data_IF_896007201749
#
_entry.id   IF_896007201749
#
_cell.length_a   1.000
_cell.length_b   1.000
_cell.length_c   1.000
_cell.angle_alpha   90.00
_cell.angle_beta   90.00
_cell.angle_gamma   90.00
#
_symmetry.space_group_name_H-M   'P 1'
#
loop_
_entity.id
_entity.type
_entity.pdbx_description
1 polymer ?
#
# COMPACT_ATOMS: atom_id res chain seq x y z
N UNK A 1 40.62 67.21 -20.67
CA UNK A 1 41.45 68.03 -21.74
C UNK A 1 42.51 66.54 -21.75
N UNK A 2 43.01 66.16 -23.28
CA UNK A 2 42.67 65.06 -24.31
C UNK A 2 43.79 64.20 -24.11
N UNK A 3 43.57 63.41 -25.19
CA UNK A 3 42.64 63.05 -26.79
C UNK A 3 42.53 61.33 -26.46
N UNK A 4 41.23 60.81 -26.75
CA UNK A 4 40.59 60.56 -28.39
C UNK A 4 41.29 59.66 -29.33
N UNK A 5 41.05 58.22 -29.82
CA UNK A 5 41.06 57.81 -30.58
C UNK A 5 40.82 56.28 -30.91
N UNK A 6 39.50 55.76 -31.51
CA UNK A 6 39.06 55.19 -33.12
C UNK A 6 39.74 53.99 -33.13
N UNK A 7 39.36 52.90 -33.08
CA UNK A 7 37.81 52.23 -33.97
C UNK A 7 38.47 50.59 -34.26
N UNK A 8 36.89 50.43 -34.59
CA UNK A 8 36.44 49.36 -35.88
C UNK A 8 37.38 47.96 -35.45
N UNK A 9 35.93 46.75 -34.74
CA UNK A 9 34.93 45.93 -35.96
C UNK A 9 35.31 45.25 -37.03
N UNK A 10 34.71 44.04 -36.30
CA UNK A 10 34.70 42.83 -37.73
C UNK A 10 35.92 42.32 -37.80
N UNK A 11 35.70 41.15 -37.83
CA UNK A 11 34.17 39.84 -37.76
C UNK A 11 34.92 38.19 -38.20
N UNK A 12 34.50 37.61 -37.64
CA UNK A 12 33.58 36.04 -38.00
C UNK A 12 34.19 35.02 -38.43
N UNK A 13 33.69 33.57 -38.24
CA UNK A 13 33.61 32.55 -39.18
C UNK A 13 34.69 31.30 -39.32
N UNK A 14 34.80 30.36 -39.00
CA UNK A 14 34.27 29.15 -39.18
C UNK A 14 34.80 28.97 -41.38
N UNK A 15 35.01 28.15 -41.86
CA UNK A 15 34.73 26.90 -41.93
C UNK A 15 35.51 25.85 -43.32
N UNK A 16 35.36 24.44 -42.55
CA UNK A 16 35.86 23.88 -44.46
C UNK A 16 37.46 22.81 -43.92
N UNK A 17 36.98 21.66 -43.42
CA UNK A 17 37.21 20.12 -44.35
C UNK A 17 38.85 19.77 -44.99
N UNK A 18 38.70 18.17 -44.64
CA UNK A 18 40.03 17.69 -44.96
C UNK A 18 40.28 17.18 -46.56
N UNK A 19 41.60 16.42 -46.57
CA UNK A 19 41.75 15.39 -46.56
C UNK A 19 43.24 14.74 -46.52
N UNK A 20 43.07 13.34 -45.92
CA UNK A 20 44.12 12.36 -47.04
C UNK A 20 44.16 11.07 -46.31
N UNK A 21 43.83 10.16 -47.23
CA UNK A 21 43.91 8.41 -46.69
C UNK A 21 45.09 8.01 -46.43
N UNK A 22 46.10 6.97 -45.73
CA UNK A 22 46.65 5.90 -46.71
C UNK A 22 46.68 4.61 -45.61
N UNK A 23 46.08 3.70 -45.92
CA UNK A 23 46.49 2.39 -45.00
C UNK A 23 47.94 1.79 -45.39
N UNK A 24 48.82 1.27 -44.51
CA UNK A 24 48.67 -0.28 -44.20
C UNK A 24 49.36 -1.22 -42.88
N UNK A 25 48.90 -2.29 -43.11
CA UNK A 25 49.17 -3.25 -42.00
C UNK A 25 50.36 -3.23 -41.35
N UNK A 26 49.91 -4.31 -40.10
CA UNK A 26 51.02 -5.30 -39.56
C UNK A 26 50.50 -6.06 -38.53
N UNK A 27 50.71 -7.42 -38.21
CA UNK A 27 50.20 -8.27 -37.93
C UNK A 27 50.29 -8.58 -36.26
N UNK A 28 49.56 -9.74 -35.71
CA UNK A 28 49.97 -10.29 -34.57
C UNK A 28 49.56 -10.11 -33.13
N UNK A 29 48.74 -10.57 -32.13
CA UNK A 29 48.55 -12.07 -31.86
C UNK A 29 47.36 -12.98 -31.23
N UNK A 30 47.05 -13.64 -31.53
CA UNK A 30 45.98 -14.15 -31.26
C UNK A 30 46.09 -14.85 -29.67
N UNK A 31 45.69 -14.64 -28.71
CA UNK A 31 44.89 -15.35 -27.58
C UNK A 31 43.62 -16.00 -27.41
N UNK A 32 43.27 -17.29 -27.41
CA UNK A 32 42.14 -18.35 -27.49
C UNK A 32 41.71 -18.53 -25.93
N UNK A 33 40.83 -18.04 -25.53
CA UNK A 33 40.52 -19.12 -24.03
C UNK A 33 39.07 -19.67 -24.02
N UNK A 34 39.11 -20.71 -23.98
CA UNK A 34 38.07 -21.81 -24.24
C UNK A 34 36.85 -22.11 -23.76
N UNK A 35 35.58 -22.07 -24.18
CA UNK A 35 34.31 -22.51 -23.47
C UNK A 35 33.63 -22.95 -22.59
N UNK A 36 33.41 -22.77 -21.44
CA UNK A 36 32.65 -23.90 -20.64
C UNK A 36 31.50 -24.66 -20.52
N UNK A 37 31.19 -25.79 -20.15
CA UNK A 37 30.42 -26.72 -20.74
C UNK A 37 28.84 -26.25 -20.55
N UNK A 38 28.25 -26.52 -21.26
CA UNK A 38 26.87 -26.43 -21.22
C UNK A 38 25.99 -27.42 -20.16
N UNK A 39 24.89 -27.35 -19.46
CA UNK A 39 24.24 -27.82 -18.46
C UNK A 39 23.35 -29.10 -19.43
N UNK A 40 23.06 -29.96 -18.95
CA UNK A 40 22.65 -31.38 -19.46
C UNK A 40 21.15 -30.87 -19.60
N UNK A 41 20.18 -30.97 -21.07
CA UNK A 41 18.66 -31.06 -20.58
C UNK A 41 17.85 -32.22 -19.60
N UNK A 42 17.20 -32.08 -19.33
CA UNK A 42 16.20 -32.75 -18.76
C UNK A 42 15.42 -33.36 -19.31
N UNK A 43 15.26 -34.97 -18.89
CA UNK A 43 14.71 -35.94 -19.81
C UNK A 43 13.11 -35.79 -19.66
N UNK A 44 12.55 -35.70 -20.83
CA UNK A 44 11.14 -35.73 -21.63
C UNK A 44 10.23 -36.97 -20.67
N UNK A 45 9.42 -36.52 -19.95
CA UNK A 45 8.35 -37.48 -19.67
C UNK A 45 6.91 -37.66 -20.15
N UNK A 46 6.31 -38.86 -20.95
CA UNK A 46 5.03 -38.80 -21.61
C UNK A 46 3.91 -38.58 -21.12
N UNK A 47 3.43 -38.16 -21.96
CA UNK A 47 1.54 -37.79 -21.43
C UNK A 47 0.98 -38.86 -21.91
N UNK A 48 0.10 -39.26 -20.45
CA UNK A 48 -0.58 -40.87 -20.77
C UNK A 48 -2.21 -40.16 -20.10
N UNK A 49 -2.99 -40.17 -21.50
CA UNK A 49 -4.35 -39.58 -20.91
C UNK A 49 -4.88 -40.83 -20.26
N UNK A 50 -5.74 -41.05 -19.62
CA UNK A 50 -7.04 -41.70 -18.91
C UNK A 50 -7.58 -40.91 -18.04
N UNK A 51 -9.05 -40.41 -18.80
CA UNK A 51 -10.03 -41.29 -18.89
C UNK A 51 -10.95 -41.09 -17.38
N UNK A 52 -12.09 -40.30 -17.41
CA UNK A 52 -12.94 -40.10 -16.67
C UNK A 52 -13.83 -41.16 -15.82
N UNK A 53 -14.33 -40.68 -14.57
CA UNK A 53 -15.84 -40.29 -14.74
C UNK A 53 -16.57 -40.22 -13.73
N UNK A 54 -17.69 -39.01 -13.85
CA UNK A 54 -18.63 -38.36 -13.32
C UNK A 54 -19.44 -39.51 -13.11
N UNK A 55 -20.06 -39.31 -11.67
CA UNK A 55 -21.51 -40.12 -11.52
C UNK A 55 -21.85 -40.63 -10.41
N UNK A 56 -22.31 -39.54 -9.73
CA UNK A 56 -23.54 -39.44 -8.70
C UNK A 56 -23.97 -40.37 -7.55
N UNK A 57 -23.94 -39.68 -6.47
CA UNK A 57 -25.37 -40.34 -4.97
C UNK A 57 -25.60 -41.42 -4.79
N UNK A 58 -25.19 -41.95 -3.64
CA UNK A 58 -26.50 -42.40 -2.63
C UNK A 58 -25.97 -42.97 -0.85
N UNK A 59 -26.77 -41.72 -0.51
CA UNK A 59 -27.41 -42.54 0.97
C UNK A 59 -26.62 -43.06 2.02
N UNK A 60 -26.05 -43.04 2.85
CA UNK A 60 -25.83 -43.95 3.76
C UNK A 60 -25.45 -43.42 5.13
N UNK A 61 -26.90 -43.28 6.08
CA UNK A 61 -26.51 -43.07 7.10
C UNK A 61 -25.49 -44.16 8.38
N UNK A 62 -24.53 -43.65 9.28
CA UNK A 62 -23.80 -44.49 9.92
C UNK A 62 -23.24 -43.85 11.54
N UNK A 63 -23.56 -43.71 12.82
CA UNK A 63 -23.55 -43.21 13.67
C UNK A 63 -22.26 -43.68 14.10
N UNK A 64 -21.28 -42.79 14.68
CA UNK A 64 -19.99 -43.59 15.13
C UNK A 64 -20.18 -43.02 16.50
N UNK A 65 -19.72 -43.68 17.46
CA UNK A 65 -19.52 -43.42 19.19
C UNK A 65 -18.30 -42.67 18.95
N UNK A 66 -18.27 -41.64 19.98
CA UNK A 66 -17.35 -40.84 20.21
C UNK A 66 -16.38 -41.54 21.38
N UNK A 67 -14.98 -41.78 21.48
CA UNK A 67 -14.75 -42.82 22.14
C UNK A 67 -13.72 -41.64 22.95
N UNK A 68 -13.83 -41.56 23.99
CA UNK A 68 -13.30 -40.65 25.25
C UNK A 68 -11.59 -40.75 25.62
N UNK A 69 -11.17 -39.85 25.18
CA UNK A 69 -9.64 -39.54 25.34
C UNK A 69 -9.37 -38.84 26.76
N UNK A 70 -8.67 -39.46 27.04
CA UNK A 70 -8.33 -39.18 29.00
C UNK A 70 -7.18 -37.92 28.83
N UNK A 71 -7.49 -36.42 29.48
CA UNK A 71 -6.79 -35.74 29.39
C UNK A 71 -5.32 -35.73 30.50
N UNK A 72 -4.52 -35.29 29.88
CA UNK A 72 -3.75 -34.62 31.05
C UNK A 72 -3.22 -33.27 30.29
N UNK A 73 -3.48 -32.69 31.12
CA UNK A 73 -3.45 -31.06 31.33
C UNK A 73 -2.15 -30.59 32.38
N UNK A 74 -1.12 -30.37 31.67
CA UNK A 74 -0.14 -29.60 32.70
C UNK A 74 -0.41 -28.22 32.87
N UNK A 75 -0.16 -27.66 34.22
CA UNK A 75 -0.19 -26.21 35.27
C UNK A 75 0.62 -25.66 34.66
N UNK A 76 -0.35 -24.46 34.05
CA UNK A 76 0.07 -23.08 33.28
C UNK A 76 -1.07 -22.12 33.05
N UNK A 77 -2.52 -22.83 32.92
CA UNK A 77 -3.55 -21.82 32.45
C UNK A 77 -4.42 -21.21 33.49
N UNK A 78 -4.34 -21.63 34.46
CA UNK A 78 -4.99 -21.43 36.15
C UNK A 78 -4.71 -19.71 36.53
N UNK A 79 -3.54 -19.59 36.59
CA UNK A 79 -3.29 -18.09 37.18
C UNK A 79 -3.83 -16.95 35.82
N UNK A 80 -3.84 -17.12 35.03
CA UNK A 80 -4.70 -16.24 34.03
C UNK A 80 -6.21 -15.87 34.08
N UNK A 81 -6.55 -17.14 34.17
CA UNK A 81 -8.06 -17.20 34.21
C UNK A 81 -8.63 -16.88 35.92
N UNK A 82 -7.45 -16.90 36.98
CA UNK A 82 -7.90 -16.25 38.64
C UNK A 82 -7.82 -14.72 38.04
N UNK A 83 -7.26 -14.43 37.10
CA UNK A 83 -6.55 -13.18 37.42
C UNK A 83 -7.95 -11.95 36.96
N UNK A 84 -8.65 -12.67 35.87
CA UNK A 84 -9.51 -11.96 34.90
C UNK A 84 -11.21 -11.97 35.91
N UNK A 85 -11.49 -13.34 36.21
CA UNK A 85 -12.56 -13.01 37.59
C UNK A 85 -12.52 -12.51 38.58
N UNK A 86 -11.19 -11.83 38.96
CA UNK A 86 -10.79 -11.36 40.33
C UNK A 86 -10.86 -9.74 39.50
N UNK A 87 -10.42 -9.37 38.26
CA UNK A 87 -10.50 -8.05 37.93
C UNK A 87 -12.43 -7.56 37.32
N UNK A 88 -13.15 -8.60 36.84
CA UNK A 88 -14.43 -8.32 36.52
C UNK A 88 -15.24 -8.70 37.96
N UNK A 89 -15.37 -9.40 39.06
CA UNK A 89 -15.65 -9.05 40.26
C UNK A 89 -15.58 -7.75 41.08
N UNK A 90 -14.23 -7.69 40.70
CA UNK A 90 -14.12 -6.01 41.65
C UNK A 90 -14.91 -5.30 41.03
N UNK A 91 -15.02 -4.88 39.51
CA UNK A 91 -15.59 -3.85 38.66
C UNK A 91 -17.17 -4.45 39.05
N UNK A 92 -17.97 -5.54 39.16
CA UNK A 92 -19.44 -5.41 39.26
C UNK A 92 -19.39 -4.90 40.97
N UNK A 93 -18.43 -5.11 41.92
CA UNK A 93 -18.31 -4.80 43.56
C UNK A 93 -18.92 -3.30 43.25
N UNK A 94 -17.66 -2.59 42.64
CA UNK A 94 -17.38 -0.79 42.54
C UNK A 94 -18.96 -0.26 42.06
N UNK A 95 -19.74 -0.80 40.42
CA UNK A 95 -21.36 -0.91 40.42
C UNK A 95 -21.86 -0.99 41.38
N UNK A 96 -22.04 -1.92 42.08
CA UNK A 96 -22.83 -1.57 43.22
C UNK A 96 -22.78 -0.69 44.33
N UNK A 97 -21.30 -0.83 44.32
CA UNK A 97 -21.33 0.15 45.71
C UNK A 97 -21.40 1.57 45.45
N UNK A 98 -21.48 1.77 43.85
CA UNK A 98 -21.48 3.21 43.64
C UNK A 98 -23.36 3.36 43.42
N UNK A 99 -24.35 2.38 43.39
CA UNK A 99 -25.52 2.55 43.48
C UNK A 99 -25.70 2.94 44.99
N UNK A 100 -25.53 2.58 45.83
CA UNK A 100 -26.35 2.61 47.09
C UNK A 100 -25.20 3.21 48.20
N UNK A 101 -24.63 4.85 48.04
CA UNK A 101 -25.13 5.92 48.74
C UNK A 101 -25.35 7.05 48.18
N UNK A 102 -27.12 6.88 48.58
CA UNK A 102 -27.87 7.98 48.31
C UNK A 102 -29.34 7.85 48.96
N UNK A 103 -29.09 9.15 50.20
CA UNK A 103 -29.63 9.46 51.50
C UNK A 103 -31.30 9.00 51.01
N UNK A 104 -31.82 8.50 52.17
CA UNK A 104 -33.49 7.73 52.15
C UNK A 104 -34.46 9.48 52.29
N UNK A 105 -35.44 9.18 51.17
CA UNK A 105 -36.66 9.62 50.75
C UNK A 105 -37.70 9.24 50.18
N UNK A 106 -38.46 8.70 50.22
CA UNK A 106 -39.79 8.19 49.55
C UNK A 106 -39.91 9.37 48.24
N UNK A 107 -39.75 8.62 47.30
CA UNK A 107 -40.24 9.23 45.48
C UNK A 107 -40.35 8.41 44.43
N UNK A 108 -41.77 8.21 44.34
CA UNK A 108 -42.77 7.67 43.82
C UNK A 108 -41.99 7.76 42.24
N UNK A 109 -41.71 6.70 41.58
CA UNK A 109 -41.92 6.45 39.46
C UNK A 109 -42.64 7.37 39.00
N UNK A 110 -41.69 8.47 38.52
CA UNK A 110 -42.03 9.33 37.33
C UNK A 110 -40.54 10.00 37.23
N UNK A 111 -40.59 9.80 36.22
CA UNK A 111 -39.13 10.73 35.18
C UNK A 111 -38.13 10.20 34.65
N UNK A 112 -37.76 8.62 34.05
CA UNK A 112 -37.26 8.60 33.24
C UNK A 112 -37.35 9.29 31.88
N UNK A 113 -37.12 10.73 32.24
CA UNK A 113 -36.30 11.62 30.83
C UNK A 113 -35.41 10.78 30.28
N UNK A 114 -35.50 10.29 28.47
CA UNK A 114 -34.77 10.17 27.61
C UNK A 114 -33.62 11.51 28.14
N UNK A 115 -32.75 11.36 28.52
CA UNK A 115 -31.53 12.01 28.33
C UNK A 115 -31.01 11.98 26.47
N UNK A 116 -32.08 12.73 25.98
CA UNK A 116 -31.75 13.15 24.44
C UNK A 116 -29.83 13.43 24.69
N UNK A 117 -28.98 12.69 24.59
CA UNK A 117 -27.54 12.94 24.07
C UNK A 117 -27.50 13.93 22.92
N UNK A 118 -27.29 14.99 23.65
CA UNK A 118 -27.62 16.42 22.24
C UNK A 118 -26.60 16.15 21.47
N UNK A 119 -26.48 15.99 19.80
CA UNK A 119 -25.01 15.74 19.35
C UNK A 119 -25.07 16.74 19.21
N UNK A 120 -23.47 16.75 19.98
CA UNK A 120 -21.96 17.85 19.74
C UNK A 120 -22.41 18.29 18.99
N UNK A 121 -22.93 19.92 19.11
CA UNK A 121 -22.93 21.10 18.01
C UNK A 121 -21.28 20.76 16.72
N UNK A 122 -21.86 20.68 15.85
CA UNK A 122 -20.89 20.36 14.84
C UNK A 122 -19.71 21.48 14.75
N UNK A 123 -18.94 21.47 15.45
CA UNK A 123 -17.53 21.93 15.65
C UNK A 123 -17.34 22.76 13.98
N UNK A 124 -17.38 23.89 13.74
CA UNK A 124 -17.40 24.47 12.50
C UNK A 124 -15.43 24.72 13.07
N UNK A 125 -14.95 23.60 12.77
CA UNK A 125 -13.16 23.78 12.66
C UNK A 125 -13.51 24.41 11.09
N UNK A 126 -12.73 25.40 11.45
CA UNK A 126 -12.28 25.79 10.25
C UNK A 126 -11.65 25.25 9.69
N UNK A 127 -12.09 25.13 8.38
CA UNK A 127 -11.27 24.25 7.20
C UNK A 127 -9.53 25.34 6.87
N UNK A 128 -8.81 25.05 7.93
CA UNK A 128 -7.43 26.02 7.97
C UNK A 128 -6.69 26.10 6.61
N UNK A 129 -7.42 24.96 5.53
CA UNK A 129 -6.73 24.81 4.13
C UNK A 129 -7.73 25.91 3.37
N UNK A 130 -8.90 25.87 3.41
CA UNK A 130 -9.84 26.97 2.65
C UNK A 130 -9.34 28.28 3.10
N UNK A 131 -9.05 28.89 4.20
CA UNK A 131 -8.43 30.21 5.21
C UNK A 131 -7.10 30.29 4.60
N UNK A 132 -6.26 29.16 4.22
CA UNK A 132 -4.87 29.48 3.62
C UNK A 132 -4.88 29.46 1.50
N UNK A 133 -6.83 29.10 1.13
CA UNK A 133 -6.58 29.06 -0.25
C UNK A 133 -5.82 28.00 -0.58
N UNK A 134 -5.83 27.23 0.09
CA UNK A 134 -4.90 25.62 -0.83
C UNK A 134 -6.41 25.01 -0.85
N UNK A 135 -5.95 24.35 -2.00
CA UNK A 135 -7.00 22.91 -2.67
C UNK A 135 -6.74 21.66 -1.59
N UNK A 136 -7.78 20.92 -1.18
CA UNK A 136 -7.36 19.89 -0.65
C UNK A 136 -7.17 18.69 -1.84
N UNK A 137 -7.46 18.82 -2.93
CA UNK A 137 -7.14 18.46 -3.99
C UNK A 137 -5.44 18.18 -4.47
N UNK A 138 -4.83 19.27 -3.96
CA UNK A 138 -3.57 19.80 -3.91
C UNK A 138 -2.91 20.77 -3.14
N UNK A 139 -2.66 19.75 -1.29
CA UNK A 139 -2.33 20.15 -0.47
C UNK A 139 -0.84 20.52 -0.54
N UNK A 140 -0.51 19.20 -0.80
CA UNK A 140 1.21 18.80 -1.17
C UNK A 140 2.24 19.89 -1.64
N UNK A 141 1.40 20.22 -2.90
CA UNK A 141 1.73 21.75 -3.61
C UNK A 141 2.36 22.61 -2.97
N UNK A 142 1.85 23.13 -1.54
CA UNK A 142 1.99 24.42 -1.16
C UNK A 142 3.06 24.64 0.03
N UNK A 143 4.04 22.64 0.11
CA UNK A 143 5.24 22.21 0.61
C UNK A 143 6.20 22.91 -0.73
N UNK A 144 7.38 23.00 0.33
CA UNK A 144 8.92 23.06 -0.42
C UNK A 144 8.96 21.30 -1.08
N UNK A 145 9.87 21.60 -2.41
CA UNK A 145 9.91 20.55 -3.09
C UNK A 145 11.18 19.81 -1.97
N UNK A 146 11.69 20.34 -1.18
CA UNK A 146 13.01 19.81 0.03
C UNK A 146 12.46 19.02 1.35
N UNK A 147 11.13 19.04 1.39
CA UNK A 147 10.44 18.60 2.51
C UNK A 147 10.40 17.08 2.32
N UNK A 148 11.09 16.03 3.50
CA UNK A 148 11.07 14.83 3.33
C UNK A 148 9.41 13.73 3.33
N UNK A 149 9.09 13.36 2.53
CA UNK A 149 8.20 12.64 2.43
C UNK A 149 7.28 11.67 4.00
N UNK A 150 8.11 11.76 4.42
CA UNK A 150 8.05 10.49 6.07
C UNK A 150 7.85 11.72 6.79
N UNK A 151 8.33 12.90 6.75
CA UNK A 151 8.18 13.94 8.07
C UNK A 151 6.77 14.63 8.24
N UNK A 152 5.97 14.30 6.83
CA UNK A 152 4.46 14.75 6.71
C UNK A 152 3.62 13.91 7.42
N UNK A 153 2.63 14.44 7.52
CA UNK A 153 1.29 13.95 8.05
C UNK A 153 0.37 13.77 7.06
N UNK A 154 0.25 12.66 6.52
CA UNK A 154 -0.10 12.08 5.41
C UNK A 154 -1.25 10.94 5.56
N UNK A 155 -2.48 11.63 5.03
CA UNK A 155 -4.29 11.09 5.02
C UNK A 155 -3.78 9.67 4.45
N UNK A 156 -4.34 8.76 5.05
CA UNK A 156 -4.41 7.69 4.07
C UNK A 156 -5.60 6.93 4.27
N UNK A 157 -6.36 5.65 3.35
CA UNK A 157 -7.18 5.02 3.04
C UNK A 157 -7.01 3.14 3.32
N UNK A 158 -7.08 2.65 4.87
CA UNK A 158 -7.20 1.69 4.76
C UNK A 158 -8.08 0.77 3.61
N UNK A 159 -7.90 -0.35 2.95
CA UNK A 159 -8.29 -1.32 1.84
C UNK A 159 -8.98 -0.44 0.93
N UNK A 160 -8.09 0.58 0.42
CA UNK A 160 -8.46 1.98 -0.78
C UNK A 160 -9.87 1.49 -1.51
N UNK A 161 -10.09 0.03 -2.19
CA UNK A 161 -10.52 -0.36 -3.38
C UNK A 161 -11.94 -1.24 -2.45
N UNK A 162 -11.88 -1.34 -1.21
CA UNK A 162 -13.03 -2.17 -0.52
C UNK A 162 -14.39 -1.33 -0.16
N UNK A 163 -15.11 -1.34 -1.71
CA UNK A 163 -16.33 -0.94 -1.55
C UNK A 163 -17.51 -1.04 -2.18
N UNK A 164 -17.37 -2.54 -2.06
CA UNK A 164 -18.36 -3.75 -2.60
C UNK A 164 -18.39 -5.08 -1.26
N UNK A 165 -19.79 -5.57 -1.60
CA UNK A 165 -20.55 -6.71 -0.38
C UNK A 165 -20.87 -7.66 -1.07
N UNK A 166 -20.16 -9.01 -0.23
CA UNK A 166 -21.63 -9.33 0.39
C UNK A 166 -21.16 -9.33 1.81
N UNK A 167 -19.97 -8.94 2.40
CA UNK A 167 -19.80 -8.71 4.00
C UNK A 167 -19.68 -7.72 4.63
N UNK A 168 -20.33 -7.34 5.87
CA UNK A 168 -20.14 -5.75 6.26
C UNK A 168 -19.17 -5.37 5.96
N UNK A 169 -18.28 -6.22 6.48
CA UNK A 169 -16.84 -5.99 7.27
C UNK A 169 -16.15 -5.98 5.92
N UNK A 170 -16.38 -6.52 4.61
CA UNK A 170 -16.03 -5.94 3.68
C UNK A 170 -15.86 -4.23 3.30
N UNK A 171 -16.67 -3.58 3.60
CA UNK A 171 -16.44 -2.11 3.21
C UNK A 171 -15.74 -1.58 4.02
N UNK A 172 -15.22 -0.93 3.71
CA UNK A 172 -13.88 0.32 4.15
C UNK A 172 -13.81 1.31 3.62
N UNK A 173 -14.28 1.42 2.42
CA UNK A 173 -14.88 3.01 1.87
C UNK A 173 -16.11 3.22 1.77
N UNK A 174 -16.24 4.14 1.09
CA UNK A 174 -17.81 4.84 0.71
C UNK A 174 -17.87 5.45 -0.95
N UNK A 175 -16.30 5.81 -0.79
CA UNK A 175 -15.77 7.15 -1.97
C UNK A 175 -15.22 6.47 -3.54
N UNK A 176 -15.18 6.79 -4.00
CA UNK A 176 -14.33 5.81 -5.31
C UNK A 176 -12.99 6.55 -4.97
N UNK A 177 -11.72 5.74 -5.91
CA UNK A 177 -10.52 6.15 -5.69
C UNK A 177 -10.22 7.54 -6.12
N UNK A 178 -10.53 8.05 -7.01
CA UNK A 178 -10.06 10.08 -7.71
C UNK A 178 -11.18 10.68 -6.53
N UNK A 179 -12.07 9.93 -6.07
CA UNK A 179 -12.99 10.98 -5.13
C UNK A 179 -12.03 11.23 -4.11
N UNK A 180 -11.39 10.26 -3.65
CA UNK A 180 -10.49 10.00 -2.26
C UNK A 180 -9.39 10.64 -2.35
N UNK A 181 -8.70 10.80 -3.82
CA UNK A 181 -7.60 11.42 -4.08
C UNK A 181 -7.88 12.91 -3.54
N UNK A 182 -9.31 13.56 -4.57
CA UNK A 182 -9.34 15.23 -4.34
C UNK A 182 -9.94 15.46 -3.09
N UNK A 183 -10.20 14.18 -2.48
CA UNK A 183 -10.58 14.67 -0.55
C UNK A 183 -9.14 15.29 0.01
N UNK A 184 -7.99 14.43 -0.51
CA UNK A 184 -6.83 14.75 0.01
C UNK A 184 -5.99 13.65 0.26
N UNK A 185 -6.40 12.33 0.34
CA UNK A 185 -5.65 11.06 0.84
C UNK A 185 -4.28 10.92 -0.27
N UNK A 186 -3.83 10.26 0.30
CA UNK A 186 -2.33 10.04 -0.43
C UNK A 186 -1.81 8.94 0.11
N UNK A 187 -2.13 8.70 1.03
CA UNK A 187 -1.33 6.84 1.11
C UNK A 187 -2.58 6.08 0.94
N UNK A 188 -2.19 5.41 0.01
CA UNK A 188 -3.30 3.89 -0.28
C UNK A 188 -3.07 2.72 -0.09
N UNK A 189 -3.91 2.15 0.74
CA UNK A 189 -3.72 0.34 0.81
C UNK A 189 -4.20 -0.43 -0.29
N UNK A 190 -3.72 -0.63 -1.39
CA UNK A 190 -4.19 -1.92 -2.11
C UNK A 190 -3.70 -3.25 -1.90
N UNK A 191 -5.00 -3.96 -2.29
CA UNK A 191 -4.46 -5.26 -1.97
C UNK A 191 -5.14 -6.30 -3.27
N UNK A 192 -4.21 -6.63 -3.78
CA UNK A 192 -4.37 -7.97 -4.63
C UNK A 192 -4.30 -9.37 -4.52
N UNK A 193 -5.44 -10.13 -5.58
CA UNK A 193 -5.12 -11.16 -5.48
C UNK A 193 -4.44 -11.70 -7.02
N UNK A 194 -3.69 -12.53 -7.11
CA UNK A 194 -2.68 -13.00 -8.27
C UNK A 194 -4.43 -14.16 -8.75
N UNK A 195 -4.64 -14.29 -9.92
CA UNK A 195 -5.48 -15.03 -10.72
C UNK A 195 -4.42 -15.82 -11.50
N UNK A 196 -5.11 -17.39 -11.55
CA UNK A 196 -4.33 -18.13 -12.51
C UNK A 196 -4.03 -17.62 -14.45
N UNK A 197 -4.76 -16.50 -14.60
CA UNK A 197 -4.62 -15.88 -15.77
C UNK A 197 -3.31 -15.00 -15.77
N UNK A 198 -2.50 -14.72 -14.56
CA UNK A 198 -1.54 -13.90 -14.28
C UNK A 198 -2.26 -12.23 -14.48
N UNK A 199 -3.32 -12.35 -13.55
CA UNK A 199 -4.29 -10.86 -13.32
C UNK A 199 -4.15 -10.73 -12.10
N UNK A 200 -4.02 -9.50 -11.90
CA UNK A 200 -3.88 -9.02 -10.64
C UNK A 200 -5.36 -8.03 -10.38
N UNK A 201 -6.06 -8.79 -9.40
CA UNK A 201 -7.38 -8.31 -9.07
C UNK A 201 -7.30 -7.57 -7.20
N UNK A 202 -8.17 -6.36 -7.39
CA UNK A 202 -8.30 -6.16 -5.86
C UNK A 202 -9.57 -6.80 -5.38
N UNK A 203 -8.88 -6.76 -4.12
CA UNK A 203 -9.99 -7.98 -2.84
C UNK A 203 -9.87 -7.31 -1.70
N UNK A 204 -10.44 -7.85 -0.67
CA UNK A 204 -10.97 -7.93 0.44
C UNK A 204 -10.64 -8.90 1.33
N UNK A 205 -10.20 -9.59 1.71
CA UNK A 205 -9.49 -11.03 2.43
C UNK A 205 -10.44 -11.46 0.77
N UNK A 206 -11.31 -12.32 1.36
CA UNK A 206 -12.13 -13.38 0.12
C UNK A 206 -12.78 -13.06 -0.46
N UNK A 207 -13.06 -11.30 -0.26
CA UNK A 207 -14.12 -10.55 -1.15
C UNK A 207 -13.59 -9.62 -2.64
N UNK A 208 -14.11 -10.01 -3.59
CA UNK A 208 -13.60 -9.81 -4.85
C UNK A 208 -14.19 -8.48 -4.98
N UNK A 209 -13.30 -7.32 -5.52
CA UNK A 209 -13.96 -5.64 -5.27
C UNK A 209 -14.20 -5.42 -6.66
N UNK A 210 -14.07 -5.93 -7.80
CA UNK A 210 -14.18 -6.13 -9.40
C UNK A 210 -13.14 -5.15 -9.79
N UNK A 211 -12.44 -4.98 -9.74
CA UNK A 211 -11.31 -3.85 -9.96
C UNK A 211 -9.84 -4.54 -10.54
N UNK A 212 -9.46 -4.28 -11.57
CA UNK A 212 -7.53 -5.05 -12.05
C UNK A 212 -6.87 -3.63 -11.51
N UNK A 213 -5.88 -4.19 -11.25
CA UNK A 213 -4.68 -3.26 -11.02
C UNK A 213 -4.07 -2.61 -11.91
N UNK A 214 -4.27 -2.74 -13.16
CA UNK A 214 -3.98 -2.40 -14.28
C UNK A 214 -4.82 -1.02 -14.47
N UNK A 215 -5.84 -1.21 -14.13
CA UNK A 215 -7.31 -0.31 -14.12
C UNK A 215 -7.06 0.81 -13.11
N UNK A 216 -6.94 0.24 -12.17
CA UNK A 216 -6.80 1.20 -10.72
C UNK A 216 -5.05 2.44 -11.11
N UNK A 217 -4.35 1.76 -11.02
CA UNK A 217 -2.67 2.68 -11.71
C UNK A 217 -3.12 3.33 -12.67
N UNK A 218 -3.89 3.23 -14.07
CA UNK A 218 -4.05 4.26 -15.46
C UNK A 218 -4.73 5.27 -14.23
N UNK A 219 -5.69 5.39 -13.26
CA UNK A 219 -7.00 6.03 -12.49
C UNK A 219 -5.72 7.22 -11.98
N UNK A 220 -4.98 6.33 -10.93
CA UNK A 220 -3.82 7.33 -10.52
C UNK A 220 -3.14 7.93 -11.35
N UNK A 221 -2.49 7.38 -11.87
CA UNK A 221 -1.43 8.03 -13.05
C UNK A 221 -2.16 9.60 -13.78
N UNK A 222 -3.50 9.12 -14.03
CA UNK A 222 -4.15 10.13 -15.03
C UNK A 222 -4.37 11.25 -13.72
N UNK A 223 -4.75 10.79 -12.53
CA UNK A 223 -5.14 11.95 -11.85
C UNK A 223 -3.76 12.53 -11.56
N UNK A 224 -2.70 12.00 -10.99
CA UNK A 224 -1.05 12.11 -10.93
C UNK A 224 -0.81 13.64 -12.01
N UNK A 225 -1.07 13.21 -13.17
CA UNK A 225 -0.65 13.85 -14.59
C UNK A 225 -1.58 15.08 -15.15
N UNK A 226 -2.68 15.57 -13.88
CA UNK A 226 -4.00 15.74 -14.09
C UNK A 226 -3.49 17.21 -13.40
N UNK A 227 -4.20 18.53 -13.72
CA UNK A 227 -3.75 19.71 -12.73
C UNK A 227 -4.23 19.56 -11.52
N UNK A 228 -4.74 18.62 -10.84
CA UNK A 228 -4.75 18.29 -9.47
C UNK A 228 -3.87 17.48 -8.81
N UNK A 229 -3.63 16.60 -8.94
CA UNK A 229 -1.89 16.03 -9.23
C UNK A 229 -0.98 16.18 -9.53
N UNK A 230 -0.95 16.77 -10.46
CA UNK A 230 0.80 16.99 -10.88
C UNK A 230 1.68 17.36 -10.06
N UNK A 231 1.25 18.46 -9.07
CA UNK A 231 2.20 18.76 -7.42
C UNK A 231 2.01 18.19 -6.28
N UNK A 232 1.54 16.87 -6.54
CA UNK A 232 1.11 15.32 -5.25
C UNK A 232 1.98 14.29 -6.04
N UNK A 233 2.26 13.71 -4.75
CA UNK A 233 2.93 12.28 -4.69
C UNK A 233 2.27 11.34 -4.24
N UNK A 234 1.40 9.78 -4.47
CA UNK A 234 0.99 8.88 -4.07
C UNK A 234 1.70 8.31 -3.21
N UNK A 235 1.69 7.86 -2.04
CA UNK A 235 2.50 6.09 -1.56
C UNK A 235 1.38 5.40 -1.94
N UNK A 236 1.96 4.16 -2.73
CA UNK A 236 0.90 2.81 -2.68
C UNK A 236 1.39 1.12 -2.04
N UNK A 237 1.00 1.39 -1.25
CA UNK A 237 0.61 0.08 -0.20
C UNK A 237 0.50 -0.87 -1.10
N UNK A 238 1.15 -1.90 -1.38
CA UNK A 238 0.78 -2.93 -1.92
C UNK A 238 0.64 -4.36 -1.02
N UNK A 239 -0.39 -4.72 -0.67
CA UNK A 239 -0.42 -6.10 0.07
C UNK A 239 -0.90 -7.17 -1.32
N UNK A 240 -0.38 -8.26 -0.85
CA UNK A 240 -1.21 -9.85 -1.18
C UNK A 240 -1.87 -10.40 -0.68
N UNK A 241 -2.72 -10.66 -1.28
CA UNK A 241 -4.40 -11.46 -0.48
C UNK A 241 -4.52 -12.50 -0.43
N UNK A 242 -4.30 -13.26 -1.15
CA UNK A 242 -4.32 -14.69 -1.39
C UNK A 242 -2.81 -15.69 -1.31
N UNK A 243 -2.69 -17.13 -1.39
CA UNK A 243 -1.44 -17.42 -0.89
C UNK A 243 -0.45 -17.84 -2.34
N UNK A 244 -0.74 -17.38 -3.39
CA UNK A 244 0.11 -17.65 -4.66
C UNK A 244 1.36 -17.15 -4.05
N UNK A 245 2.02 -18.11 -5.06
CA UNK A 245 3.96 -18.31 -4.94
C UNK A 245 3.73 -16.29 -4.93
N UNK A 246 4.43 -16.09 -3.83
CA UNK A 246 4.76 -14.61 -3.51
C UNK A 246 6.05 -13.64 -4.68
N UNK A 247 6.66 -14.47 -4.74
CA UNK A 247 7.48 -14.51 -6.14
C UNK A 247 7.05 -14.20 -7.00
N UNK A 248 6.10 -14.88 -7.72
CA UNK A 248 5.42 -14.90 -8.90
C UNK A 248 4.45 -13.48 -8.62
N UNK A 249 4.00 -13.60 -7.34
CA UNK A 249 2.45 -12.04 -7.24
C UNK A 249 3.69 -10.72 -7.53
N UNK A 250 5.07 -11.16 -6.81
CA UNK A 250 5.75 -9.82 -7.22
C UNK A 250 6.46 -9.51 -8.76
N UNK A 251 6.83 -10.64 -9.42
CA UNK A 251 6.98 -10.55 -10.70
C UNK A 251 6.13 -9.94 -11.83
N UNK A 252 4.99 -10.13 -11.36
CA UNK A 252 3.86 -9.94 -12.07
C UNK A 252 3.56 -8.68 -11.85
N UNK A 253 3.35 -7.87 -10.84
CA UNK A 253 2.99 -6.20 -10.11
C UNK A 253 4.54 -5.73 -11.11
N UNK A 254 5.67 -5.99 -10.93
CA UNK A 254 6.77 -5.33 -11.47
C UNK A 254 6.31 -4.99 -13.13
N UNK A 255 6.16 -6.37 -13.94
CA UNK A 255 6.01 -6.37 -15.19
C UNK A 255 4.78 -5.49 -15.61
N UNK A 256 3.55 -5.50 -14.60
CA UNK A 256 3.14 -4.57 -15.17
C UNK A 256 3.07 -2.96 -14.56
N UNK A 257 3.65 -2.70 -13.96
CA UNK A 257 4.26 -1.31 -14.19
C UNK A 257 5.09 -1.06 -14.85
N UNK A 258 5.87 -2.08 -15.26
CA UNK A 258 7.24 -1.56 -16.31
C UNK A 258 6.34 -1.47 -17.47
N UNK A 259 4.89 -1.76 -17.70
CA UNK A 259 4.45 -2.47 -19.22
C UNK A 259 3.29 -0.99 -19.32
N UNK A 260 2.83 -0.34 -17.95
CA UNK A 260 1.57 0.75 -18.29
C UNK A 260 2.31 1.92 -19.12
N UNK A 261 1.74 2.05 -20.26
CA UNK A 261 1.67 3.21 -21.33
C UNK A 261 1.19 4.15 -20.55
N UNK A 262 2.09 5.43 -20.87
CA UNK A 262 1.87 6.73 -20.74
C UNK A 262 0.82 7.42 -21.35
N UNK A 263 -0.18 8.30 -20.63
CA UNK A 263 -1.26 8.81 -21.68
C UNK A 263 -0.88 9.66 -22.86
N UNK A 264 -2.07 9.59 -23.56
CA UNK A 264 -1.32 10.30 -24.98
C UNK A 264 -1.31 11.76 -25.43
N UNK A 265 -1.54 12.34 -23.82
CA UNK A 265 -1.00 13.87 -23.13
C UNK A 265 -0.10 13.80 -22.44
N UNK A 266 0.80 12.74 -21.83
CA UNK A 266 1.61 12.83 -21.11
C UNK A 266 2.53 13.64 -21.64
N UNK A 267 3.66 14.41 -20.97
CA UNK A 267 5.27 14.95 -21.47
C UNK A 267 5.79 13.83 -22.24
N UNK A 268 6.64 13.85 -23.49
CA UNK A 268 7.35 12.98 -24.25
C UNK A 268 8.46 12.30 -23.05
N UNK A 269 8.95 12.85 -22.24
CA UNK A 269 9.67 11.81 -21.29
C UNK A 269 9.23 11.49 -20.18
N UNK A 270 7.82 11.07 -20.55
CA UNK A 270 6.87 10.22 -19.70
C UNK A 270 6.88 8.84 -19.65
N UNK A 271 7.59 8.08 -19.54
CA UNK A 271 8.39 6.42 -19.45
C UNK A 271 7.29 5.65 -18.19
N UNK A 272 6.59 4.43 -18.74
CA UNK A 272 6.06 3.42 -17.15
C UNK A 272 7.04 3.44 -16.42
N UNK A 273 8.09 3.64 -16.06
CA UNK A 273 8.99 3.52 -15.03
C UNK A 273 8.94 5.09 -14.09
N UNK A 274 8.66 6.06 -14.89
CA UNK A 274 8.67 7.16 -14.22
C UNK A 274 7.85 8.01 -13.90
N UNK A 275 6.46 7.19 -13.91
CA UNK A 275 5.36 7.00 -12.91
C UNK A 275 5.72 6.61 -11.38
N UNK A 276 6.63 5.85 -11.44
CA UNK A 276 6.77 5.37 -10.13
C UNK A 276 8.58 6.08 -9.55
N UNK A 277 8.20 5.78 -8.39
CA UNK A 277 9.99 5.39 -7.49
C UNK A 277 10.11 4.15 -6.42
N UNK A 278 10.75 3.72 -7.64
CA UNK A 278 10.89 2.28 -6.35
C UNK A 278 12.19 2.16 -5.73
N UNK A 279 12.87 3.19 -5.53
CA UNK A 279 13.88 2.88 -4.00
C UNK A 279 13.59 2.58 -3.09
N UNK A 280 14.03 1.46 -2.50
CA UNK A 280 14.00 1.79 -0.68
C UNK A 280 14.38 2.70 0.31
N UNK A 281 13.95 3.95 -0.14
CA UNK A 281 14.70 4.98 0.70
C UNK A 281 13.95 6.17 0.58
N UNK A 282 13.52 6.85 1.94
CA UNK A 282 12.06 7.72 1.77
C UNK A 282 12.95 9.07 0.81
N UNK A 283 11.91 9.36 -0.20
CA UNK A 283 12.34 10.53 -1.05
C UNK A 283 11.62 11.78 -0.29
N UNK A 284 12.43 12.95 -0.63
CA UNK A 284 12.49 14.46 -1.09
C UNK A 284 10.85 14.61 -1.64
N UNK A 285 9.89 15.50 -1.26
CA UNK A 285 9.10 15.81 -2.11
C UNK A 285 8.82 16.25 -3.36
N UNK A 286 10.22 17.04 -3.78
CA UNK A 286 10.46 16.91 -4.74
C UNK A 286 10.53 16.06 -6.09
N UNK A 287 11.35 14.99 -5.44
CA UNK A 287 11.75 13.84 -6.32
C UNK A 287 10.79 13.24 -6.79
N UNK A 288 9.40 13.14 -5.99
CA UNK A 288 8.10 12.58 -6.21
C UNK A 288 6.87 12.60 -6.85
N UNK A 289 7.06 13.99 -6.67
CA UNK A 289 5.61 14.96 -7.78
C UNK A 289 5.41 14.24 -9.14
N UNK A 290 4.61 14.19 -9.37
CA UNK A 290 3.74 13.62 -10.19
C UNK A 290 3.81 12.38 -10.52
N UNK A 291 4.15 11.61 -9.31
CA UNK A 291 4.84 9.89 -9.34
C UNK A 291 4.30 9.22 -7.99
N UNK A 292 3.96 7.94 -8.25
CA UNK A 292 4.22 6.68 -7.30
C UNK A 292 4.94 6.18 -6.52
N UNK A 293 4.70 6.60 -4.63
CA UNK A 293 6.00 5.71 -4.46
C UNK A 293 5.64 4.42 -3.86
N UNK A 294 6.32 3.49 -4.14
CA UNK A 294 5.53 1.49 -4.38
C UNK A 294 6.17 1.74 -2.50
N UNK A 295 4.94 1.05 -2.01
CA UNK A 295 5.47 0.92 -0.32
C UNK A 295 4.89 -1.12 -0.34
N UNK A 296 6.04 -1.52 -0.42
CA UNK A 296 5.76 -3.40 -0.86
C UNK A 296 5.38 -3.90 0.80
N UNK A 297 4.21 -4.51 0.60
CA UNK A 297 3.40 -4.91 1.76
C UNK A 297 3.69 -7.35 1.06
N UNK A 298 4.26 -7.11 0.07
CA UNK A 298 4.45 -8.44 -0.08
C UNK A 298 6.14 -9.32 -0.57
N UNK A 299 6.44 -10.03 -0.85
CA UNK A 299 7.68 -10.78 -1.35
C UNK A 299 8.60 -9.52 -2.17
N UNK A 300 9.71 -9.00 -1.24
CA UNK A 300 10.43 -8.00 -1.42
C UNK A 300 11.51 -8.33 -2.64
N UNK A 301 11.41 -7.89 -3.76
CA UNK A 301 12.23 -7.87 -4.58
C UNK A 301 13.65 -7.03 -4.77
N UNK A 302 13.84 -5.99 -4.14
CA UNK A 302 14.63 -4.50 -4.21
C UNK A 302 14.53 -3.46 -4.50
N UNK A 303 12.79 -4.23 -4.38
CA UNK A 303 11.84 -2.28 -5.44
C UNK A 303 11.17 -2.02 -4.08
N UNK A 304 10.64 -0.48 -4.14
CA UNK A 304 10.03 0.02 -3.50
C UNK A 304 10.24 0.30 -1.40
N UNK A 305 9.77 1.18 -1.00
CA UNK A 305 10.31 0.92 0.50
C UNK A 305 9.51 -0.39 1.38
N UNK A 306 9.85 -1.09 2.17
CA UNK A 306 9.83 -2.63 2.52
C UNK A 306 9.70 -2.30 3.84
N UNK A 307 8.64 -2.70 4.53
CA UNK A 307 9.23 -2.64 6.10
C UNK A 307 9.86 -4.58 6.31
N UNK A 308 10.86 -4.52 6.43
CA UNK A 308 11.71 -5.76 7.80
C UNK A 308 10.87 -6.61 7.95
N UNK A 309 9.68 -6.36 8.95
CA UNK A 309 8.86 -7.00 9.66
C UNK A 309 7.39 -6.48 9.77
N UNK A 310 6.76 -7.47 9.95
CA UNK A 310 4.97 -6.85 9.73
C UNK A 310 4.15 -8.18 10.61
N UNK A 311 4.36 -7.74 12.07
CA UNK A 311 3.62 -8.97 12.63
C UNK A 311 2.04 -8.78 12.25
N UNK A 312 1.36 -9.84 12.94
CA UNK A 312 -0.24 -9.78 12.40
C UNK A 312 -1.06 -9.49 13.87
N UNK A 313 -1.95 -8.64 13.44
CA UNK A 313 -2.45 -8.38 14.71
C UNK A 313 -1.90 -8.05 16.07
N UNK A 314 -0.81 -7.48 16.25
CA UNK A 314 -0.20 -6.53 17.04
C UNK A 314 -1.15 -6.01 17.91
N UNK A 315 -0.84 -6.07 19.23
CA UNK A 315 -2.47 -4.85 20.04
C UNK A 315 -1.53 -3.23 20.66
N UNK A 316 -0.16 -3.86 20.32
CA UNK A 316 1.09 -2.90 20.79
C UNK A 316 1.52 -2.39 19.54
N UNK A 317 1.63 -1.17 19.62
CA UNK A 317 2.77 -0.47 18.27
C UNK A 317 4.28 -1.30 18.53
N UNK A 318 4.93 -1.56 17.25
CA UNK A 318 6.52 -2.22 17.02
C UNK A 318 7.51 -1.32 16.20
N UNK A 319 8.67 -1.44 16.34
CA UNK A 319 9.24 -1.16 15.76
C UNK A 319 9.69 -1.74 14.14
N UNK A 320 10.13 -0.83 13.13
CA UNK A 320 10.44 -1.70 11.85
C UNK A 320 11.19 -0.73 10.90
N UNK A 321 12.37 -1.60 10.11
CA UNK A 321 13.47 -0.49 9.34
C UNK A 321 11.80 -0.54 7.82
N UNK A 322 12.59 0.69 7.69
CA UNK A 322 11.63 1.06 6.47
C UNK A 322 12.12 2.31 5.82
N UNK A 323 13.01 1.44 4.60
CA UNK A 323 13.47 2.68 3.79
C UNK A 323 14.91 3.19 4.18
N UNK A 324 15.43 2.57 5.16
CA UNK A 324 16.86 2.73 6.11
C UNK A 324 16.19 3.52 7.39
N UNK A 325 14.95 3.68 7.89
CA UNK A 325 14.56 4.41 8.85
C UNK A 325 14.11 3.71 9.54
N UNK A 326 14.20 3.76 11.15
CA UNK A 326 13.42 3.00 12.05
C UNK A 326 12.00 3.79 12.19
N UNK A 327 10.77 3.01 11.68
CA UNK A 327 9.62 3.49 11.50
C UNK A 327 8.87 2.90 12.54
N UNK A 328 7.76 3.38 13.68
CA UNK A 328 6.99 2.96 14.21
C UNK A 328 5.35 2.71 14.08
N UNK A 329 4.99 1.17 14.17
CA UNK A 329 3.92 1.05 12.97
C UNK A 329 3.28 0.46 14.39
N UNK A 330 1.83 0.73 13.88
CA UNK A 330 0.16 -0.02 14.71
C UNK A 330 -0.57 -0.37 13.40
N UNK A 331 -0.88 -1.44 13.78
CA UNK A 331 -1.83 -2.53 12.80
C UNK A 331 -2.70 -3.28 13.72
N UNK A 332 -3.15 -2.96 14.62
CA UNK A 332 -4.36 -3.51 15.71
C UNK A 332 -5.77 -3.52 14.97
N UNK A 333 -5.64 -4.71 13.73
CA UNK A 333 -7.23 -4.42 13.69
C UNK A 333 -8.20 -5.14 14.30
N UNK A 334 -8.09 -6.02 14.76
CA UNK A 334 -9.07 -6.74 15.75
C UNK A 334 -10.27 -5.65 16.69
N UNK A 335 -9.82 -5.05 17.23
CA UNK A 335 -10.59 -3.51 17.72
C UNK A 335 -10.92 -2.62 16.78
N UNK A 336 -10.61 -2.19 15.85
CA UNK A 336 -10.91 -0.75 15.09
C UNK A 336 -11.24 -1.30 13.29
N UNK A 337 -12.63 -1.08 12.68
CA UNK A 337 -13.21 -1.07 11.61
C UNK A 337 -13.30 0.45 11.17
N UNK A 338 -11.81 1.18 11.93
CA UNK A 338 -11.72 2.51 11.74
C UNK A 338 -10.76 3.01 11.96
N UNK A 339 -9.63 3.33 10.92
CA UNK A 339 -8.14 3.85 11.16
C UNK A 339 -6.55 3.30 11.71
N UNK A 340 -6.38 2.02 10.62
CA UNK A 340 -4.91 2.37 10.45
C UNK A 340 -3.96 3.30 10.24
N UNK A 341 -3.41 3.60 11.48
CA UNK A 341 -2.10 4.84 11.50
C UNK A 341 -1.30 4.45 11.06
N UNK A 342 -0.76 4.43 9.67
CA UNK A 342 0.51 3.63 8.89
C UNK A 342 1.62 4.70 9.08
#
# INVERSE_FOLDING_TARGET
MPPVLRGSAKESSELAQAPLDNNAASNETLSTVPPSPRPSSPPTVSNRRSDGLCGTCMRGLGRRRRKKVKEEVGAGDDAQTLAEETVLSRDAERVKKGVLRGDGRNGFLSGLTKRKRERPAKLKQPRVLNTLGIARCSWMSALPDSAMLDELYIPGSHETLALHYPLLSSLCQTLPLTTQLSLGIRFLDLRFNLTTKCELWAYHGLVPQGRRAEEVFAEVYRWLEGAEGRGETVIISVKQENDTPPDLFASTLLSLIQSTTPLASSPPNRTPQSFWYTENEWPRLGDVRGKAVLFCRFAWKGNGLHPVSWPNDQHVAWTTDIGGRESLVQDWVRYSCSFALI
#
